data_IF_085784872543
#
_entry.id   IF_085784872543
#
_cell.length_a   1.000
_cell.length_b   1.000
_cell.length_c   1.000
_cell.angle_alpha   90.00
_cell.angle_beta   90.00
_cell.angle_gamma   90.00
#
_symmetry.space_group_name_H-M   'P 1'
#
loop_
_entity.id
_entity.type
_entity.pdbx_description
1 polymer ?
#
# COMPACT_ATOMS: atom_id res chain seq x y z
N UNK A 1 -20.03 25.94 -2.97
CA UNK A 1 -20.87 24.45 -2.56
C UNK A 1 -20.70 22.84 -2.58
N UNK A 2 -18.87 23.22 -3.45
CA UNK A 2 -18.06 21.79 -2.86
C UNK A 2 -17.58 21.45 -1.65
N UNK A 3 -17.21 22.31 -0.96
CA UNK A 3 -16.74 21.81 0.71
C UNK A 3 -17.82 21.03 1.17
N UNK A 4 -18.73 21.81 1.20
CA UNK A 4 -19.97 20.64 2.29
C UNK A 4 -20.09 19.28 1.44
N UNK A 5 -20.07 19.30 0.31
CA UNK A 5 -20.41 17.99 -0.39
C UNK A 5 -19.16 16.65 -0.15
N UNK A 6 -18.04 17.19 -0.01
CA UNK A 6 -16.32 16.49 0.03
C UNK A 6 -16.85 16.19 1.59
N UNK A 7 -16.98 17.07 2.88
CA UNK A 7 -17.35 16.73 3.77
C UNK A 7 -18.52 15.78 4.27
N UNK A 8 -19.26 16.00 3.51
CA UNK A 8 -20.10 14.56 3.79
C UNK A 8 -20.12 13.25 3.25
N UNK A 9 -19.35 12.96 2.03
CA UNK A 9 -18.71 12.06 1.26
C UNK A 9 -17.55 11.19 2.54
N UNK A 10 -16.88 12.34 2.63
CA UNK A 10 -15.53 12.06 3.69
C UNK A 10 -15.92 11.13 4.84
N UNK A 11 -16.69 11.97 5.72
CA UNK A 11 -17.70 11.37 6.66
C UNK A 11 -18.54 9.97 6.47
N UNK A 12 -19.30 10.12 5.44
CA UNK A 12 -19.87 8.74 4.99
C UNK A 12 -18.46 7.60 5.10
N UNK A 13 -17.52 7.84 4.16
CA UNK A 13 -16.36 6.83 4.09
C UNK A 13 -15.86 6.33 5.54
N UNK A 14 -15.60 6.85 5.72
CA UNK A 14 -15.24 7.07 7.60
C UNK A 14 -16.25 5.79 8.25
N UNK A 15 -17.33 6.24 8.18
CA UNK A 15 -18.70 5.26 8.38
C UNK A 15 -18.25 4.10 7.99
N UNK A 16 -18.43 4.01 6.81
CA UNK A 16 -18.81 2.43 5.90
C UNK A 16 -17.30 1.71 6.49
N UNK A 17 -15.87 2.12 6.47
CA UNK A 17 -14.40 1.97 7.15
C UNK A 17 -15.17 0.96 8.21
N UNK A 18 -15.46 1.97 9.46
CA UNK A 18 -15.54 1.28 10.89
C UNK A 18 -16.60 0.66 10.66
N UNK A 19 -17.81 0.52 9.63
CA UNK A 19 -18.72 -0.53 9.97
C UNK A 19 -17.88 -1.90 9.32
N UNK A 20 -17.03 -1.82 7.98
CA UNK A 20 -16.70 -3.10 7.65
C UNK A 20 -16.09 -3.80 8.44
N UNK A 21 -14.84 -2.81 8.99
CA UNK A 21 -13.86 -3.32 10.21
C UNK A 21 -14.59 -3.82 11.59
N UNK A 22 -15.59 -3.37 12.04
CA UNK A 22 -16.27 -4.43 13.28
C UNK A 22 -17.48 -5.22 12.40
N UNK A 23 -17.52 -5.57 11.29
CA UNK A 23 -18.42 -7.07 10.63
C UNK A 23 -17.39 -7.63 10.30
N UNK A 24 -16.00 -7.56 9.90
CA UNK A 24 -14.84 -8.65 9.94
C UNK A 24 -14.35 -9.08 11.09
N UNK A 25 -14.17 -7.88 12.12
CA UNK A 25 -13.62 -8.53 13.50
C UNK A 25 -14.74 -9.42 14.35
N UNK A 26 -16.12 -9.04 14.09
CA UNK A 26 -16.52 -9.91 14.90
C UNK A 26 -17.06 -10.92 13.77
N UNK A 27 -16.95 -11.01 12.58
CA UNK A 27 -16.90 -12.67 11.79
C UNK A 27 -15.53 -13.42 12.58
N UNK A 28 -14.44 -12.66 12.92
CA UNK A 28 -12.91 -13.37 12.99
C UNK A 28 -13.23 -13.88 14.92
N UNK A 29 -13.73 -13.21 15.34
CA UNK A 29 -14.33 -13.68 16.69
C UNK A 29 -14.84 -14.89 17.01
N UNK A 30 -16.15 -15.08 16.05
CA UNK A 30 -17.33 -15.98 15.80
C UNK A 30 -16.67 -17.37 15.33
N UNK A 31 -14.99 -16.86 14.65
CA UNK A 31 -14.58 -18.04 13.86
C UNK A 31 -13.46 -18.76 14.81
N UNK A 32 -13.01 -18.04 15.48
CA UNK A 32 -12.48 -18.68 16.93
C UNK A 32 -12.52 -19.97 17.85
N UNK A 33 -13.66 -20.20 18.04
CA UNK A 33 -14.48 -21.12 18.33
C UNK A 33 -13.94 -22.35 17.33
N UNK A 34 -14.12 -22.19 15.86
CA UNK A 34 -13.79 -23.29 14.96
C UNK A 34 -12.94 -23.61 15.50
N UNK A 35 -12.04 -23.00 15.60
CA UNK A 35 -10.18 -23.63 15.36
C UNK A 35 -10.03 -24.23 16.40
N UNK A 36 -10.45 -23.91 17.28
CA UNK A 36 -9.99 -25.15 18.78
C UNK A 36 -10.93 -26.29 18.85
N UNK A 37 -11.92 -25.87 18.03
CA UNK A 37 -12.74 -27.62 17.79
C UNK A 37 -11.78 -28.13 16.66
N UNK A 38 -11.31 -27.76 16.05
CA UNK A 38 -10.22 -28.89 15.34
C UNK A 38 -9.26 -29.22 15.50
N UNK A 39 -8.89 -28.75 16.34
CA UNK A 39 -7.52 -28.51 17.24
C UNK A 39 -8.05 -30.04 17.92
N UNK A 40 -8.95 -29.59 18.94
CA UNK A 40 -9.46 -30.72 19.77
C UNK A 40 -9.39 -32.28 18.73
N UNK A 41 -9.84 -31.87 17.82
CA UNK A 41 -9.87 -33.32 17.18
C UNK A 41 -9.17 -34.07 16.39
N UNK A 42 -8.01 -33.20 15.79
CA UNK A 42 -7.07 -33.43 15.06
C UNK A 42 -6.24 -34.27 16.39
N UNK A 43 -5.87 -34.31 17.33
CA UNK A 43 -5.31 -34.85 18.49
C UNK A 43 -6.14 -36.09 18.92
N UNK A 44 -7.46 -35.65 18.86
CA UNK A 44 -7.90 -36.83 19.14
C UNK A 44 -8.54 -38.59 18.40
N UNK A 45 -7.98 -37.71 16.71
CA UNK A 45 -7.98 -38.80 15.58
C UNK A 45 -6.39 -39.87 15.71
N UNK A 46 -7.45 -40.72 15.58
CA UNK A 46 -5.94 -42.11 15.61
C UNK A 46 -5.51 -42.35 14.38
N UNK A 47 -6.66 -42.29 13.12
CA UNK A 47 -6.41 -42.32 11.51
C UNK A 47 -6.15 -41.47 11.04
N UNK A 48 -4.96 -42.03 10.09
CA UNK A 48 -3.69 -40.90 9.43
C UNK A 48 -4.24 -40.01 8.57
N UNK A 49 -5.27 -40.69 7.77
CA UNK A 49 -5.87 -40.18 6.61
C UNK A 49 -7.08 -39.11 7.07
N UNK A 50 -7.75 -39.24 7.94
CA UNK A 50 -9.01 -38.35 8.41
C UNK A 50 -8.24 -37.36 9.47
N UNK A 51 -7.00 -37.30 9.57
CA UNK A 51 -6.10 -36.22 10.83
C UNK A 51 -5.77 -35.46 9.58
N UNK A 52 -4.84 -36.30 8.10
CA UNK A 52 -4.45 -35.42 7.24
C UNK A 52 -5.80 -34.33 6.79
N UNK A 53 -6.68 -34.73 6.17
CA UNK A 53 -7.91 -34.08 6.35
C UNK A 53 -8.43 -32.63 7.44
N UNK A 54 -8.63 -33.10 8.49
CA UNK A 54 -8.68 -31.63 9.47
C UNK A 54 -8.03 -30.92 9.99
N UNK A 55 -6.33 -31.62 9.65
CA UNK A 55 -5.55 -30.79 9.87
C UNK A 55 -4.96 -29.92 8.55
N UNK A 56 -5.97 -29.93 7.27
CA UNK A 56 -5.57 -29.11 6.05
C UNK A 56 -6.68 -28.11 6.67
N UNK A 57 -8.12 -28.78 7.23
CA UNK A 57 -9.13 -27.28 7.52
C UNK A 57 -8.86 -27.05 8.59
N UNK A 58 -8.17 -27.39 9.56
CA UNK A 58 -7.41 -26.35 10.58
C UNK A 58 -6.49 -25.29 10.30
N UNK A 59 -5.52 -25.87 9.20
CA UNK A 59 -4.71 -24.70 8.76
C UNK A 59 -5.88 -24.16 7.62
N UNK A 60 -6.77 -24.08 6.93
CA UNK A 60 -7.29 -22.91 5.89
C UNK A 60 -8.41 -22.17 7.44
N UNK A 61 -8.67 -22.48 8.22
CA UNK A 61 -9.53 -21.25 9.05
C UNK A 61 -8.72 -20.95 9.72
N UNK A 62 -7.23 -21.12 10.18
CA UNK A 62 -6.08 -20.52 11.11
C UNK A 62 -5.24 -19.47 9.91
N UNK A 63 -5.24 -19.68 8.70
CA UNK A 63 -4.63 -18.96 7.74
C UNK A 63 -5.55 -17.88 7.29
N UNK A 64 -6.96 -17.89 7.49
CA UNK A 64 -8.16 -17.11 7.17
C UNK A 64 -7.69 -15.96 8.20
N UNK A 65 -8.19 -16.83 9.49
CA UNK A 65 -7.84 -15.67 10.43
C UNK A 65 -6.87 -14.77 10.18
N UNK A 66 -5.74 -15.34 10.83
CA UNK A 66 -4.62 -14.27 10.42
C UNK A 66 -4.61 -13.07 9.29
N UNK A 67 -5.14 -13.72 8.16
CA UNK A 67 -5.24 -12.87 6.87
C UNK A 67 -6.67 -11.55 7.29
N UNK A 68 -7.63 -11.98 7.77
CA UNK A 68 -9.04 -11.26 8.11
C UNK A 68 -7.90 -9.77 9.47
N UNK A 69 -7.07 -10.39 10.43
CA UNK A 69 -6.44 -9.53 11.25
C UNK A 69 -5.53 -8.59 10.71
N UNK A 70 -4.44 -8.80 9.51
CA UNK A 70 -3.81 -8.20 9.01
C UNK A 70 -4.74 -6.99 7.93
N UNK A 71 -5.67 -7.71 7.31
CA UNK A 71 -6.92 -6.57 6.70
C UNK A 71 -7.34 -5.49 7.79
N UNK A 72 -7.81 -5.99 9.24
CA UNK A 72 -8.49 -5.10 9.94
C UNK A 72 -7.22 -3.92 9.77
N UNK A 73 -6.26 -4.49 10.05
CA UNK A 73 -5.10 -3.09 10.50
C UNK A 73 -4.89 -2.39 9.48
N UNK A 74 -4.13 -3.00 8.28
CA UNK A 74 -4.25 -1.97 6.74
C UNK A 74 -4.91 -1.49 6.42
N UNK A 75 -6.57 -1.46 6.95
CA UNK A 75 -8.04 -0.24 7.06
C UNK A 75 -7.51 0.59 7.91
N UNK A 76 -7.32 -0.22 9.11
CA UNK A 76 -7.03 1.34 9.96
C UNK A 76 -6.26 2.11 10.14
N UNK A 77 -4.74 1.29 9.56
CA UNK A 77 -3.48 2.53 9.41
C UNK A 77 -3.51 3.15 7.80
N UNK A 78 -4.28 3.05 7.13
CA UNK A 78 -4.16 3.58 5.79
C UNK A 78 -3.04 3.54 4.66
N UNK A 79 -2.07 2.49 5.13
CA UNK A 79 -1.00 2.02 4.43
C UNK A 79 -0.87 1.29 3.08
N UNK A 80 -0.81 2.24 2.03
CA UNK A 80 -1.04 1.91 1.03
C UNK A 80 -0.08 0.68 0.49
N UNK A 81 1.05 1.03 1.09
CA UNK A 81 2.34 -0.39 0.62
C UNK A 81 2.27 -1.25 1.37
N UNK A 82 1.22 -1.42 2.77
CA UNK A 82 1.16 -2.54 3.14
C UNK A 82 0.10 -3.63 2.22
N UNK A 83 -0.59 -3.05 1.29
CA UNK A 83 -1.48 -4.14 0.28
C UNK A 83 -0.87 -4.58 -0.48
N UNK A 84 0.05 -4.28 -1.03
CA UNK A 84 1.09 -5.09 -1.63
C UNK A 84 1.22 -6.66 -1.20
N UNK A 85 2.36 -6.14 0.03
CA UNK A 85 2.79 -7.52 1.12
C UNK A 85 1.79 -8.19 1.22
N UNK A 86 0.46 -7.42 1.47
CA UNK A 86 -0.54 -8.42 1.84
C UNK A 86 -1.29 -9.08 1.27
N UNK A 87 -1.31 -9.03 -0.03
CA UNK A 87 -1.87 -9.68 -1.78
C UNK A 87 -1.06 -10.67 -1.65
N UNK A 88 0.51 -10.23 -1.72
CA UNK A 88 1.98 -11.74 -1.69
C UNK A 88 1.43 -12.41 -1.04
N UNK A 89 1.43 -12.03 0.73
CA UNK A 89 1.37 -13.02 1.97
C UNK A 89 0.23 -13.99 1.71
N UNK A 90 -1.14 -13.35 1.06
CA UNK A 90 -2.16 -14.10 1.15
C UNK A 90 -2.22 -14.93 0.04
N UNK A 91 -1.91 -14.46 -1.43
CA UNK A 91 -1.43 -15.63 -1.95
C UNK A 91 -0.68 -16.96 -1.98
N UNK A 92 0.64 -15.94 -1.49
CA UNK A 92 1.35 -17.54 -1.18
C UNK A 92 1.19 -18.83 -0.25
N UNK A 93 0.37 -18.48 0.54
CA UNK A 93 -0.65 -18.83 2.28
C UNK A 93 -1.57 -19.53 1.04
N UNK A 94 -2.66 -19.37 0.40
CA UNK A 94 -3.50 -19.61 -0.63
C UNK A 94 -2.95 -21.35 -1.14
N UNK A 95 -1.76 -20.56 -1.70
CA UNK A 95 -0.89 -21.75 -2.41
C UNK A 95 -0.38 -23.14 -1.83
N UNK A 96 -0.04 -22.71 -0.37
CA UNK A 96 -0.04 -23.86 0.42
C UNK A 96 -1.22 -24.84 1.11
N UNK A 97 -2.23 -23.83 1.03
CA UNK A 97 -3.53 -24.85 1.83
C UNK A 97 -4.27 -25.41 0.77
N UNK A 98 -4.76 -25.13 -0.29
CA UNK A 98 -5.40 -25.49 -1.68
C UNK A 98 -4.42 -26.88 -2.10
N UNK A 99 -4.78 -27.92 -2.20
CA UNK A 99 -4.53 -28.88 -2.90
C UNK A 99 -4.75 -28.84 -4.24
N UNK A 100 -3.95 -27.51 -4.74
CA UNK A 100 -3.85 -27.34 -6.35
C UNK A 100 -3.38 -27.57 -7.51
N UNK A 101 -4.03 -28.55 -8.40
CA UNK A 101 -3.81 -28.89 -9.25
C UNK A 101 -2.31 -28.76 -9.89
N UNK A 102 -1.16 -29.17 -9.90
CA UNK A 102 0.08 -28.46 -10.64
C UNK A 102 -0.03 -27.23 -11.41
N UNK A 103 -0.97 -27.40 -11.83
CA UNK A 103 -1.46 -26.29 -13.13
C UNK A 103 -1.78 -24.81 -12.66
N UNK A 104 -2.83 -24.93 -11.26
CA UNK A 104 -2.87 -23.43 -10.71
C UNK A 104 -1.51 -23.22 -9.70
N UNK A 105 -0.92 -24.07 -9.45
CA UNK A 105 -0.10 -23.62 -8.92
C UNK A 105 1.30 -22.98 -10.25
N UNK A 106 0.98 -23.48 -11.19
CA UNK A 106 1.59 -22.66 -12.41
C UNK A 106 1.20 -21.00 -13.30
N UNK A 107 0.32 -21.66 -13.42
CA UNK A 107 -0.55 -20.29 -13.19
C UNK A 107 -0.98 -18.95 -12.35
N UNK A 108 -0.82 -19.82 -11.03
CA UNK A 108 -0.36 -18.48 -9.99
C UNK A 108 0.90 -18.35 -9.76
N UNK A 109 1.95 -18.74 -10.72
CA UNK A 109 2.95 -18.45 -10.10
C UNK A 109 3.59 -17.38 -11.75
N UNK A 110 3.39 -17.53 -12.69
CA UNK A 110 3.05 -16.87 -13.50
C UNK A 110 2.19 -15.41 -13.22
N UNK A 111 1.34 -15.26 -12.66
CA UNK A 111 0.32 -14.42 -11.95
C UNK A 111 1.15 -13.48 -11.56
N UNK A 112 2.02 -13.96 -10.43
CA UNK A 112 2.63 -13.42 -9.17
C UNK A 112 3.74 -12.80 -10.59
N UNK A 113 4.30 -13.39 -11.07
CA UNK A 113 5.49 -13.07 -11.94
C UNK A 113 4.77 -11.70 -12.83
N UNK A 114 3.72 -11.92 -13.74
CA UNK A 114 3.63 -11.15 -14.47
C UNK A 114 2.91 -9.61 -13.52
N UNK A 115 2.86 -9.76 -12.39
CA UNK A 115 2.23 -8.40 -11.11
C UNK A 115 3.71 -8.12 -11.21
N UNK A 116 4.88 -8.92 -10.68
CA UNK A 116 5.93 -7.98 -10.44
C UNK A 116 6.56 -7.21 -11.90
N UNK A 117 6.60 -7.92 -12.70
CA UNK A 117 6.91 -7.11 -14.00
C UNK A 117 6.11 -5.76 -14.57
N UNK A 118 4.63 -6.43 -14.04
CA UNK A 118 4.44 -4.93 -14.75
C UNK A 118 4.83 -3.50 -13.51
N UNK A 119 4.87 -4.27 -11.86
CA UNK A 119 5.08 -3.15 -11.17
C UNK A 119 6.70 -2.39 -11.43
N UNK A 120 7.17 -3.49 -11.96
CA UNK A 120 8.86 -2.88 -12.22
C UNK A 120 8.79 -2.36 -13.45
N UNK A 121 7.53 -2.19 -14.73
CA UNK A 121 7.55 -1.32 -15.72
C UNK A 121 6.79 -0.02 -15.21
N UNK A 122 6.07 -0.15 -14.22
CA UNK A 122 5.16 1.45 -13.97
C UNK A 122 6.04 1.64 -13.26
N UNK A 123 7.08 1.45 -12.17
CA UNK A 123 8.01 2.16 -11.45
C UNK A 123 8.78 2.67 -11.91
N UNK A 124 9.43 2.06 -13.54
CA UNK A 124 10.48 2.92 -13.73
C UNK A 124 9.92 4.23 -14.97
N UNK A 125 8.23 4.20 -15.04
CA UNK A 125 7.99 5.18 -15.77
C UNK A 125 7.49 6.31 -15.16
N UNK A 126 7.81 7.47 -14.87
CA UNK A 126 8.01 8.75 -14.59
C UNK A 126 6.61 9.83 -14.84
N UNK A 127 6.17 9.24 -15.66
CA UNK A 127 4.66 9.89 -16.19
C UNK A 127 3.72 8.69 -15.83
N UNK A 128 3.68 7.92 -15.29
CA UNK A 128 2.43 7.24 -14.87
C UNK A 128 2.31 7.26 -13.50
N UNK A 129 3.84 7.19 -12.29
CA UNK A 129 4.12 7.71 -11.61
C UNK A 129 3.16 8.79 -11.24
N UNK A 130 3.75 10.47 -11.62
CA UNK A 130 3.20 11.35 -10.98
C UNK A 130 1.89 11.49 -11.19
N UNK A 131 0.78 10.79 -11.84
CA UNK A 131 -0.33 10.20 -11.96
C UNK A 131 -1.31 9.64 -11.10
N UNK A 132 -0.65 8.59 -10.45
CA UNK A 132 -1.15 7.96 -9.64
C UNK A 132 -0.77 8.12 -8.17
N UNK A 133 0.30 8.42 -7.56
CA UNK A 133 0.68 9.20 -6.39
C UNK A 133 1.64 10.49 -6.47
N UNK A 134 1.12 11.12 -7.08
CA UNK A 134 1.65 12.61 -7.05
C UNK A 134 3.19 12.47 -7.27
N UNK A 135 4.02 11.72 -7.33
CA UNK A 135 5.28 11.91 -6.87
C UNK A 135 5.98 11.84 -8.54
N UNK A 136 6.55 12.68 -8.60
CA UNK A 136 7.60 13.37 -9.57
C UNK A 136 9.00 13.14 -9.72
N UNK A 137 9.50 12.54 -10.89
CA UNK A 137 11.04 12.89 -10.98
C UNK A 137 11.81 14.61 -10.79
N UNK A 138 12.82 14.25 -9.81
CA UNK A 138 13.44 15.73 -9.82
C UNK A 138 13.91 16.24 -10.58
N UNK A 139 14.20 15.74 -11.96
CA UNK A 139 15.04 16.17 -13.13
C UNK A 139 13.93 17.42 -13.90
N UNK A 140 12.09 16.74 -13.61
CA UNK A 140 11.44 17.50 -14.43
C UNK A 140 11.49 19.22 -14.44
N UNK A 141 11.32 20.09 -15.49
CA UNK A 141 11.04 21.24 -15.02
C UNK A 141 9.95 22.06 -14.13
N UNK A 142 10.05 22.85 -13.54
CA UNK A 142 8.88 23.51 -12.98
C UNK A 142 7.74 24.08 -13.72
N UNK A 143 8.31 24.26 -14.64
CA UNK A 143 7.42 24.91 -16.75
C UNK A 143 6.79 23.42 -16.67
N UNK A 144 7.35 22.26 -17.13
CA UNK A 144 6.38 20.76 -17.04
C UNK A 144 5.58 20.40 -16.11
N UNK A 145 5.68 21.11 -14.92
CA UNK A 145 4.98 20.41 -13.89
C UNK A 145 3.76 21.50 -13.66
N UNK A 146 3.65 22.63 -14.03
CA UNK A 146 2.79 23.45 -14.17
C UNK A 146 2.15 23.44 -15.05
N UNK A 147 2.29 22.86 -16.31
CA UNK A 147 1.90 22.93 -17.45
C UNK A 147 1.24 21.62 -17.75
N UNK A 148 1.61 20.47 -17.44
CA UNK A 148 0.75 19.23 -17.17
C UNK A 148 0.19 18.87 -16.18
N UNK A 149 0.29 18.88 -14.91
CA UNK A 149 0.23 18.80 -13.83
C UNK A 149 -0.71 20.11 -12.90
N UNK A 150 -0.75 21.17 -13.47
CA UNK A 150 -1.43 22.50 -12.97
C UNK A 150 -1.15 22.87 -11.69
N UNK A 151 -0.09 22.69 -11.31
CA UNK A 151 0.40 22.81 -9.80
C UNK A 151 0.99 24.01 -9.94
N UNK A 152 1.47 25.32 -9.72
CA UNK A 152 1.48 26.59 -9.17
C UNK A 152 2.55 26.61 -8.18
N UNK A 153 3.64 25.96 -8.66
CA UNK A 153 5.87 25.72 -8.20
C UNK A 153 6.33 27.14 -8.41
N UNK A 154 6.94 27.34 -7.56
CA UNK A 154 7.95 28.98 -7.89
C UNK A 154 8.63 28.41 -9.02
N UNK A 155 8.46 29.45 -10.01
CA UNK A 155 9.71 28.84 -11.02
C UNK A 155 11.03 30.29 -11.18
N UNK A 156 10.95 31.43 -9.96
CA UNK A 156 12.15 31.79 -9.85
C UNK A 156 12.99 31.51 -8.97
N UNK A 157 12.78 30.60 -8.21
CA UNK A 157 14.06 29.78 -7.73
C UNK A 157 14.78 28.79 -8.45
N UNK A 158 14.47 27.91 -9.53
CA UNK A 158 14.89 26.64 -9.94
C UNK A 158 14.03 26.40 -10.90
N UNK A 159 15.06 25.86 -12.48
CA UNK A 159 14.11 25.21 -13.20
C UNK A 159 14.37 23.92 -13.43
N UNK A 160 14.62 23.13 -12.11
CA UNK A 160 14.22 21.68 -11.93
C UNK A 160 13.42 22.03 -10.61
N UNK A 161 12.90 20.64 -10.61
CA UNK A 161 12.28 20.81 -9.49
C UNK A 161 12.69 19.95 -7.89
N UNK A 162 13.86 19.40 -8.27
CA UNK A 162 14.78 18.77 -7.45
C UNK A 162 15.89 20.19 -7.24
N UNK A 163 16.41 21.26 -7.99
CA UNK A 163 16.79 22.64 -7.69
C UNK A 163 15.62 23.19 -6.45
N UNK A 164 14.78 22.98 -6.86
CA UNK A 164 13.45 23.94 -6.22
C UNK A 164 13.54 23.61 -4.71
N UNK A 165 13.45 22.30 -4.59
CA UNK A 165 13.46 21.21 -3.01
C UNK A 165 14.80 21.93 -2.45
N UNK A 166 15.40 21.81 -2.96
CA UNK A 166 16.92 21.86 -2.44
C UNK A 166 17.20 23.32 -1.84
N UNK A 167 16.77 24.20 -2.73
CA UNK A 167 16.54 26.13 -2.42
C UNK A 167 15.54 26.15 -1.53
N UNK A 168 14.19 25.05 -1.18
CA UNK A 168 13.18 25.44 0.01
C UNK A 168 14.08 24.87 1.04
N UNK A 169 14.74 24.26 0.92
CA UNK A 169 15.42 23.05 1.95
C UNK A 169 16.72 24.07 3.24
N UNK A 170 17.11 24.79 2.29
CA UNK A 170 17.71 25.95 2.45
C UNK A 170 17.14 26.83 2.86
N UNK A 171 16.08 27.02 2.32
CA UNK A 171 15.32 28.95 3.28
C UNK A 171 14.68 28.37 5.19
N UNK A 172 14.65 27.65 4.75
CA UNK A 172 13.95 26.45 5.71
C UNK A 172 15.12 25.73 6.83
N UNK A 173 16.56 26.04 6.25
CA UNK A 173 17.61 26.01 7.22
C UNK A 173 17.69 24.40 7.40
N UNK A 174 17.82 23.59 6.67
CA UNK A 174 17.60 22.05 6.94
C UNK A 174 19.14 22.23 6.07
N UNK A 175 20.25 21.43 6.83
CA UNK A 175 21.72 21.94 6.52
C UNK A 175 21.73 20.11 5.44
N UNK A 176 21.26 18.87 6.15
CA UNK A 176 21.44 17.70 5.18
C UNK A 176 19.98 17.67 4.93
N UNK A 177 19.85 17.44 3.29
CA UNK A 177 18.56 16.64 2.71
C UNK A 177 18.71 15.46 2.59
N UNK A 178 17.38 14.40 3.29
CA UNK A 178 17.83 13.42 3.60
C UNK A 178 16.52 12.52 2.44
N UNK A 179 16.27 11.32 2.54
CA UNK A 179 15.19 10.57 2.26
C UNK A 179 13.76 10.48 3.08
N UNK A 180 13.17 10.47 2.69
CA UNK A 180 11.88 10.57 3.71
C UNK A 180 11.69 12.07 4.23
N UNK A 181 12.58 13.61 4.07
CA UNK A 181 12.06 14.89 4.68
C UNK A 181 11.48 15.71 4.00
N UNK A 182 10.20 16.60 4.62
CA UNK A 182 8.92 16.63 4.42
C UNK A 182 9.69 18.64 4.07
N UNK A 183 9.01 18.87 3.23
CA UNK A 183 9.14 20.75 3.16
C UNK A 183 8.17 21.27 2.94
N UNK A 184 7.42 22.55 3.52
CA UNK A 184 6.36 23.14 3.08
C UNK A 184 6.33 24.33 3.29
N UNK A 185 6.41 24.80 1.50
CA UNK A 185 6.05 25.90 0.74
C UNK A 185 5.15 26.50 0.05
N UNK A 186 4.36 27.44 0.97
CA UNK A 186 3.32 28.31 0.09
C UNK A 186 2.06 27.27 0.69
N UNK A 187 1.34 26.33 -0.69
CA UNK A 187 -0.05 25.36 -0.04
C UNK A 187 0.36 24.21 -0.62
N UNK A 188 1.69 23.82 -1.08
CA UNK A 188 2.14 22.60 -0.71
C UNK A 188 3.31 21.69 -0.09
N UNK A 189 3.28 20.71 -0.19
CA UNK A 189 3.97 19.67 0.89
C UNK A 189 4.95 19.07 -0.12
N UNK A 190 6.30 19.19 -0.11
CA UNK A 190 7.02 18.33 -0.97
C UNK A 190 7.64 17.32 0.39
N UNK A 191 7.62 15.93 0.00
CA UNK A 191 8.16 14.97 1.08
C UNK A 191 9.34 14.07 -0.43
N UNK A 192 10.59 13.88 -0.06
CA UNK A 192 11.33 13.57 -0.82
C UNK A 192 11.68 11.96 -0.10
N UNK A 193 11.37 10.97 -1.56
CA UNK A 193 10.95 9.99 -1.54
C UNK A 193 12.34 8.90 -2.00
N UNK A 194 12.76 9.28 -3.09
CA UNK A 194 14.11 8.82 -3.22
C UNK A 194 15.49 9.85 -3.10
N UNK A 195 16.67 9.31 -3.29
CA UNK A 195 17.87 9.85 -2.97
C UNK A 195 19.09 8.59 -3.84
N UNK A 196 20.18 9.62 -4.44
CA UNK A 196 21.22 8.66 -4.23
C UNK A 196 22.18 9.38 -4.76
N UNK A 197 23.09 8.86 -4.40
CA UNK A 197 24.77 9.90 -4.49
C UNK A 197 24.33 10.97 -4.65
N UNK A 198 23.69 11.39 -3.24
CA UNK A 198 23.56 13.17 -3.02
C UNK A 198 22.67 13.84 -3.47
N UNK A 199 22.14 13.33 -4.67
CA UNK A 199 20.76 13.79 -5.87
C UNK A 199 19.67 13.24 -5.24
N UNK A 200 18.65 14.15 -5.70
CA UNK A 200 17.33 14.20 -5.34
C UNK A 200 17.01 13.26 -6.34
N UNK A 201 16.23 12.14 -6.33
CA UNK A 201 15.72 11.57 -7.52
C UNK A 201 14.26 11.56 -7.93
N UNK A 202 13.55 11.54 -6.61
CA UNK A 202 12.16 11.67 -6.57
C UNK A 202 11.49 12.31 -5.63
N UNK A 203 10.35 12.92 -5.85
CA UNK A 203 9.81 14.25 -4.89
C UNK A 203 8.45 13.98 -5.04
N UNK A 204 7.16 13.82 -3.83
CA UNK A 204 5.66 13.70 -3.91
C UNK A 204 5.47 15.30 -3.39
N UNK A 205 4.39 15.34 -4.32
CA UNK A 205 4.14 16.82 -3.68
C UNK A 205 2.35 16.72 -3.59
N UNK A 206 1.88 17.13 -2.28
CA UNK A 206 0.72 17.40 -1.51
C UNK A 206 -0.09 18.46 -1.84
N UNK A 207 -1.05 19.03 -2.46
CA UNK A 207 -1.67 20.23 -2.42
C UNK A 207 -2.20 20.12 -0.26
N UNK A 208 -1.88 21.00 0.30
CA UNK A 208 -2.44 21.06 1.82
C UNK A 208 -4.04 22.13 2.10
N UNK A 209 -4.64 21.21 1.84
CA UNK A 209 -6.41 21.46 2.30
C UNK A 209 -6.72 22.73 2.76
#
# INVERSE_FOLDING_TARGET
MGKKIKDIIDKGIKIIEVLICLTILLTLLLSVPNLIRYSIDIVQTLQLRQNYELLNEFLKYALLLVVGIELIEMIITRSHEAILTLILFVIARKMLLYSVDLIDILIGSVSIGLIFAIIKFVVKDDKLMAKIDNTYSAAMTVKQIKKEYKLDLPQDMSNTLGGLVYEIAKIEGIDEVKENTRLIYGSYKFKIISMKDGVIERIRIEELK
#
